data_IF_954967500769
#
_entry.id   IF_954967500769
#
_cell.length_a   1.000
_cell.length_b   1.000
_cell.length_c   1.000
_cell.angle_alpha   90.00
_cell.angle_beta   90.00
_cell.angle_gamma   90.00
#
_symmetry.space_group_name_H-M   'P 1'
#
loop_
_entity.id
_entity.type
_entity.pdbx_description
1 polymer ?
#
# COMPACT_ATOMS: atom_id res chain seq x y z
N UNK A 1 5.58 -12.18 -1.32
CA UNK A 1 5.05 -10.87 -1.22
C UNK A 1 5.41 -9.93 -2.43
N UNK A 2 6.79 -9.36 -2.83
CA UNK A 2 6.42 -8.34 -3.61
C UNK A 2 5.96 -8.26 -4.96
N UNK A 3 5.77 -9.26 -5.39
CA UNK A 3 4.32 -9.49 -6.54
C UNK A 3 3.11 -8.67 -6.06
N UNK A 4 2.45 -9.46 -5.52
CA UNK A 4 1.16 -8.57 -4.98
C UNK A 4 1.22 -7.35 -4.26
N UNK A 5 2.43 -6.92 -3.53
CA UNK A 5 2.98 -5.42 -3.24
C UNK A 5 2.70 -4.82 -4.56
N UNK A 6 3.00 -4.86 -5.44
CA UNK A 6 3.80 -4.27 -7.29
C UNK A 6 2.34 -4.35 -7.70
N UNK A 7 1.39 -5.38 -7.65
CA UNK A 7 -0.24 -5.41 -8.20
C UNK A 7 -1.12 -4.55 -7.67
N UNK A 8 -0.95 -4.20 -6.45
CA UNK A 8 -1.87 -3.55 -5.17
C UNK A 8 -1.57 -2.10 -5.77
N UNK A 9 -0.23 -1.83 -5.22
CA UNK A 9 0.13 -0.65 -4.94
C UNK A 9 0.56 0.25 -6.38
N UNK A 10 0.51 -0.50 -7.30
CA UNK A 10 0.92 0.08 -8.84
C UNK A 10 -0.58 0.83 -9.12
N UNK A 11 -1.58 0.29 -8.76
CA UNK A 11 -2.86 0.72 -8.71
C UNK A 11 -2.97 2.75 -8.55
N UNK A 12 -2.54 2.80 -6.50
CA UNK A 12 -2.76 4.03 -6.25
C UNK A 12 -2.19 5.02 -6.94
N UNK A 13 -0.92 4.80 -7.77
CA UNK A 13 -0.39 5.85 -8.74
C UNK A 13 -1.11 6.17 -10.00
N UNK A 14 -1.59 4.84 -10.66
CA UNK A 14 -1.81 5.07 -11.83
C UNK A 14 -3.62 5.57 -12.19
N UNK A 15 -4.10 4.88 -11.00
CA UNK A 15 -5.21 5.24 -11.17
C UNK A 15 -5.78 6.82 -10.68
N UNK A 16 -4.70 7.37 -10.28
CA UNK A 16 -5.28 9.32 -10.45
C UNK A 16 -5.06 9.69 -11.50
N UNK A 17 -4.35 9.09 -12.83
CA UNK A 17 -4.33 9.35 -14.16
C UNK A 17 -5.68 9.12 -14.58
N UNK A 18 -5.87 7.47 -14.72
CA UNK A 18 -7.39 7.30 -15.02
C UNK A 18 -8.53 8.44 -14.73
N UNK A 19 -8.46 9.25 -13.28
CA UNK A 19 -9.47 9.84 -12.61
C UNK A 19 -9.44 11.11 -13.70
N UNK A 20 -8.67 11.48 -13.81
CA UNK A 20 -8.36 12.65 -14.90
C UNK A 20 -8.64 12.44 -15.99
N UNK A 21 -7.96 11.43 -16.92
CA UNK A 21 -8.59 11.25 -18.50
C UNK A 21 -10.10 11.08 -18.42
N UNK A 22 -10.78 10.26 -17.20
CA UNK A 22 -12.37 10.16 -17.37
C UNK A 22 -12.40 8.72 -17.56
N UNK A 23 -11.36 7.91 -17.45
CA UNK A 23 -12.01 6.60 -18.05
C UNK A 23 -12.62 5.78 -17.25
N UNK A 24 -13.71 5.31 -17.50
CA UNK A 24 -14.72 4.81 -16.56
C UNK A 24 -16.25 5.65 -16.45
N UNK A 25 -16.33 7.38 -16.61
CA UNK A 25 -17.10 8.52 -16.73
C UNK A 25 -17.31 9.11 -17.87
N UNK A 26 -16.25 8.92 -19.45
CA UNK A 26 -16.87 9.08 -20.72
C UNK A 26 -16.67 8.07 -21.37
N UNK A 27 -16.66 6.64 -20.67
CA UNK A 27 -16.90 5.29 -21.46
C UNK A 27 -15.45 4.77 -22.17
N UNK A 28 -14.46 5.51 -22.17
CA UNK A 28 -13.31 5.74 -22.67
C UNK A 28 -12.88 4.00 -22.24
N UNK A 29 -12.43 2.90 -23.25
CA UNK A 29 -11.49 1.36 -22.87
C UNK A 29 -10.09 2.19 -22.71
N UNK A 30 -9.53 1.08 -21.92
CA UNK A 30 -8.36 0.59 -21.87
C UNK A 30 -7.37 -0.05 -23.20
N UNK A 31 -6.45 0.93 -23.84
CA UNK A 31 -5.62 0.83 -24.48
C UNK A 31 -4.55 -0.50 -23.97
N UNK A 32 -4.13 -1.39 -24.35
CA UNK A 32 -3.08 -2.34 -23.52
C UNK A 32 -1.77 -1.62 -23.34
N UNK A 33 -1.73 -0.90 -24.75
CA UNK A 33 -0.19 -0.17 -24.53
C UNK A 33 -0.05 0.83 -23.42
N UNK A 34 -1.39 1.93 -23.21
CA UNK A 34 -1.66 2.60 -21.84
C UNK A 34 -1.35 1.71 -20.95
N UNK A 35 -2.05 0.95 -20.34
CA UNK A 35 -1.75 0.29 -19.27
C UNK A 35 -0.57 -0.15 -18.73
N UNK A 36 0.46 -0.84 -19.99
CA UNK A 36 1.77 -1.68 -19.96
C UNK A 36 2.66 -0.21 -19.56
N UNK A 37 2.52 1.24 -19.90
CA UNK A 37 2.93 2.55 -20.10
C UNK A 37 2.81 2.62 -18.12
N UNK A 38 1.45 2.99 -18.20
CA UNK A 38 1.21 3.41 -16.48
C UNK A 38 1.64 2.73 -15.81
N UNK A 39 1.95 1.15 -15.84
CA UNK A 39 2.23 -0.19 -14.77
C UNK A 39 3.62 0.14 -15.00
N UNK A 40 4.48 0.00 -15.94
CA UNK A 40 5.84 0.52 -16.06
C UNK A 40 6.45 1.41 -15.19
N UNK A 41 6.00 2.69 -15.44
CA UNK A 41 5.96 3.86 -14.83
C UNK A 41 5.73 3.97 -13.27
N UNK A 42 4.86 3.22 -12.64
CA UNK A 42 4.29 3.22 -11.78
C UNK A 42 5.37 1.93 -11.07
N UNK A 43 6.00 0.80 -11.69
CA UNK A 43 7.17 -0.07 -11.08
C UNK A 43 8.29 0.50 -11.02
N UNK A 44 8.92 1.68 -11.37
CA UNK A 44 9.77 2.39 -11.88
C UNK A 44 9.82 3.30 -10.67
N UNK A 45 8.80 4.19 -10.22
CA UNK A 45 8.79 4.51 -8.94
C UNK A 45 8.66 3.90 -7.67
N UNK A 46 8.15 2.73 -7.83
CA UNK A 46 8.25 1.82 -6.40
C UNK A 46 9.71 1.26 -6.41
N UNK A 47 10.33 1.01 -7.25
CA UNK A 47 11.87 0.49 -6.99
C UNK A 47 12.29 1.85 -6.74
N UNK A 48 12.18 2.50 -7.48
CA UNK A 48 13.29 4.09 -6.53
C UNK A 48 13.29 4.19 -5.09
N UNK A 49 11.71 3.90 -4.74
CA UNK A 49 10.93 4.48 -3.71
C UNK A 49 11.61 3.46 -2.57
N UNK A 50 11.37 2.50 -2.93
CA UNK A 50 11.35 1.29 -1.96
C UNK A 50 13.12 1.36 -1.56
N UNK A 51 14.37 1.40 -2.47
CA UNK A 51 15.49 1.54 -2.44
C UNK A 51 15.85 2.71 -1.47
N UNK A 52 15.59 4.21 -1.97
CA UNK A 52 15.58 5.12 -1.36
C UNK A 52 15.42 5.43 -0.15
N UNK A 53 13.84 5.00 0.18
CA UNK A 53 13.60 5.61 1.40
C UNK A 53 12.99 4.52 2.19
N UNK A 54 12.57 3.10 1.40
CA UNK A 54 12.25 1.75 2.03
C UNK A 54 12.89 1.44 3.49
N UNK A 55 14.25 1.80 3.35
CA UNK A 55 14.79 1.29 4.49
C UNK A 55 14.50 1.67 5.64
N UNK A 56 13.64 2.53 5.99
CA UNK A 56 13.44 3.32 7.62
C UNK A 56 12.14 2.27 7.69
N UNK A 57 11.00 2.48 6.61
CA UNK A 57 9.66 1.29 7.03
C UNK A 57 9.95 -0.14 7.06
N UNK A 58 11.36 -0.66 6.57
CA UNK A 58 11.92 -1.74 6.75
C UNK A 58 12.44 -1.91 8.40
N UNK A 59 12.94 -1.16 8.48
CA UNK A 59 13.65 -1.47 10.02
C UNK A 59 12.32 -1.29 11.04
N UNK A 60 11.49 -0.50 10.85
CA UNK A 60 10.25 -0.08 11.89
C UNK A 60 9.33 -1.86 11.63
N UNK A 61 9.32 -2.12 10.55
CA UNK A 61 8.67 -3.46 11.10
C UNK A 61 8.98 -4.48 11.25
N UNK A 62 10.11 -4.86 10.10
CA UNK A 62 10.91 -6.07 10.47
C UNK A 62 11.35 -6.35 12.35
N UNK A 63 12.13 -5.31 12.49
CA UNK A 63 12.97 -5.13 13.60
C UNK A 63 12.12 -4.28 14.44
N UNK A 64 11.24 -3.48 14.45
CA UNK A 64 10.85 -2.82 15.67
C UNK A 64 9.26 -3.19 16.04
N UNK A 65 8.76 -4.21 15.64
CA UNK A 65 7.44 -4.83 16.49
C UNK A 65 7.98 -6.00 17.21
N UNK A 66 8.14 -7.33 16.29
CA UNK A 66 8.91 -8.63 17.27
C UNK A 66 10.32 -8.80 16.70
N UNK A 67 11.03 -9.76 17.47
CA UNK A 67 12.08 -10.51 16.89
C UNK A 67 11.50 -11.43 15.96
N UNK A 68 12.17 -11.30 14.92
CA UNK A 68 12.03 -12.03 13.43
C UNK A 68 13.01 -13.20 13.59
N UNK A 69 12.74 -14.72 13.15
CA UNK A 69 14.06 -15.35 12.41
C UNK A 69 13.74 -15.60 11.57
N UNK A 70 14.38 -16.48 10.20
CA UNK A 70 14.14 -16.65 9.03
C UNK A 70 12.92 -17.67 9.03
N UNK A 71 12.41 -18.50 10.04
CA UNK A 71 10.73 -19.42 9.85
C UNK A 71 9.66 -18.04 10.21
N UNK A 72 9.85 -17.39 11.01
CA UNK A 72 8.80 -16.02 11.63
C UNK A 72 8.63 -15.44 10.04
N UNK A 73 9.52 -14.94 9.78
CA UNK A 73 9.82 -14.00 8.66
C UNK A 73 9.17 -14.44 7.26
N UNK A 74 9.51 -15.37 7.07
CA UNK A 74 8.67 -16.39 5.96
C UNK A 74 7.35 -16.64 6.01
N UNK A 75 7.19 -16.93 7.48
CA UNK A 75 5.56 -17.19 7.66
C UNK A 75 4.68 -15.55 7.03
N UNK A 76 5.35 -14.50 7.88
CA UNK A 76 4.94 -13.44 8.20
C UNK A 76 4.52 -12.55 6.27
N UNK A 77 6.09 -13.13 5.66
CA UNK A 77 5.91 -12.64 4.32
C UNK A 77 4.80 -13.42 3.39
N UNK A 78 4.73 -14.73 3.80
CA UNK A 78 3.77 -15.68 2.71
C UNK A 78 2.03 -15.41 3.25
N UNK A 79 2.14 -15.19 4.93
CA UNK A 79 0.77 -14.81 5.08
C UNK A 79 0.48 -13.26 4.62
N UNK A 80 1.35 -12.45 4.47
CA UNK A 80 1.44 -11.31 3.97
C UNK A 80 0.64 -11.45 2.09
N UNK A 81 1.76 -11.90 1.79
CA UNK A 81 1.75 -11.88 0.39
C UNK A 81 0.15 -12.55 0.04
N UNK A 82 0.03 -13.70 0.09
CA UNK A 82 -1.72 -14.61 0.33
C UNK A 82 -2.50 -13.36 0.47
N UNK A 83 -2.70 -12.96 1.50
CA UNK A 83 -3.89 -11.78 2.15
C UNK A 83 -3.83 -10.73 1.19
N UNK A 84 -3.00 -10.44 0.42
CA UNK A 84 -2.73 -9.42 -0.62
C UNK A 84 -3.19 -9.70 -2.25
N UNK A 85 -2.67 -11.01 -2.92
CA UNK A 85 -3.32 -11.64 -3.83
C UNK A 85 -4.41 -11.66 -3.65
N UNK A 86 -4.99 -12.75 -2.43
CA UNK A 86 -6.44 -12.90 -2.09
C UNK A 86 -7.63 -11.73 -2.23
N UNK A 87 -7.43 -10.22 -1.96
CA UNK A 87 -8.38 -9.68 -2.51
C UNK A 87 -8.14 -8.31 -3.85
N UNK A 88 -6.53 -8.81 -4.33
CA UNK A 88 -6.43 -8.31 -5.36
C UNK A 88 -7.31 -9.08 -6.69
N UNK A 89 -6.97 -10.40 -6.54
CA UNK A 89 -6.65 -11.74 -7.99
C UNK A 89 -8.28 -11.98 -7.51
N UNK A 90 -9.29 -12.38 -6.40
CA UNK A 90 -10.27 -12.97 -6.65
C UNK A 90 -11.11 -12.31 -6.80
N UNK A 91 -11.66 -10.71 -6.42
CA UNK A 91 -12.55 -9.85 -6.50
C UNK A 91 -12.16 -9.34 -8.31
N UNK A 92 -10.92 -9.25 -8.78
CA UNK A 92 -10.60 -9.25 -10.31
C UNK A 92 -11.25 -10.14 -11.07
N UNK A 93 -11.56 -11.36 -10.62
CA UNK A 93 -12.02 -12.50 -11.36
C UNK A 93 -13.57 -12.50 -11.30
N UNK A 94 -14.49 -12.06 -10.58
CA UNK A 94 -15.43 -12.08 -10.08
C UNK A 94 -16.21 -10.78 -10.80
N UNK A 95 -15.74 -9.78 -10.62
CA UNK A 95 -16.14 -8.39 -11.18
C UNK A 95 -15.80 -8.11 -12.04
N UNK A 96 -14.61 -7.94 -12.02
CA UNK A 96 -13.56 -7.70 -13.23
C UNK A 96 -12.80 -6.41 -12.33
N UNK A 97 -12.66 -6.10 -11.58
CA UNK A 97 -11.55 -5.31 -10.88
C UNK A 97 -10.95 -6.24 -9.51
N UNK A 98 -9.95 -5.50 -9.21
CA UNK A 98 -9.11 -6.17 -7.69
C UNK A 98 -9.95 -5.06 -6.63
N UNK A 99 -9.69 -5.44 -5.46
CA UNK A 99 -10.33 -4.88 -4.16
C UNK A 99 -8.55 -4.12 -3.91
N UNK A 100 -8.99 -2.52 -4.32
CA UNK A 100 -7.76 -2.08 -3.13
C UNK A 100 -7.71 -2.13 -1.93
N UNK A 101 -6.21 -2.78 -1.11
CA UNK A 101 -5.92 -2.93 0.43
C UNK A 101 -4.86 -2.04 0.65
N UNK A 102 -5.25 -2.19 2.15
CA UNK A 102 -3.67 -1.68 2.49
C UNK A 102 -2.36 -2.76 3.10
N UNK A 103 -1.75 -2.82 2.18
CA UNK A 103 -0.26 -3.40 1.89
C UNK A 103 0.39 -3.58 3.32
N UNK A 104 0.64 -2.00 3.88
CA UNK A 104 0.83 -1.42 5.19
C UNK A 104 0.58 -2.50 6.39
N UNK A 105 -1.15 -2.40 6.43
CA UNK A 105 -1.93 -2.97 7.53
C UNK A 105 -2.23 -4.99 7.50
N UNK A 106 -1.43 -5.15 6.00
CA UNK A 106 -1.92 -6.51 6.23
C UNK A 106 -0.05 -7.40 6.89
N UNK A 107 0.58 -6.33 6.19
CA UNK A 107 2.08 -6.24 6.40
C UNK A 107 2.38 -6.47 8.42
N UNK A 108 2.14 -5.51 8.85
CA UNK A 108 2.09 -5.39 10.26
C UNK A 108 1.24 -6.26 10.74
N UNK A 109 0.03 -6.54 10.96
CA UNK A 109 -1.01 -7.63 10.92
C UNK A 109 -0.22 -8.82 10.77
N UNK A 110 0.56 -9.28 10.20
CA UNK A 110 1.15 -10.88 9.82
C UNK A 110 2.36 -10.65 10.66
N UNK A 111 3.03 -9.64 10.86
CA UNK A 111 4.73 -9.38 11.72
C UNK A 111 3.74 -9.71 13.57
N UNK A 112 2.85 -8.78 13.70
CA UNK A 112 1.86 -8.70 14.79
C UNK A 112 1.65 -10.43 15.02
N UNK A 113 0.98 -10.71 14.61
CA UNK A 113 0.22 -12.34 14.20
C UNK A 113 1.80 -13.41 14.76
N UNK A 114 2.56 -13.21 13.94
CA UNK A 114 3.83 -14.14 14.15
C UNK A 114 4.40 -13.98 15.39
N UNK A 115 4.45 -12.58 15.80
CA UNK A 115 4.88 -12.44 17.13
C UNK A 115 4.02 -12.95 18.33
N UNK A 116 2.96 -12.38 18.11
CA UNK A 116 2.36 -13.50 19.53
C UNK A 116 2.04 -14.67 19.27
N UNK A 117 2.10 -15.96 18.18
CA UNK A 117 2.09 -17.26 18.27
C UNK A 117 3.76 -17.27 18.65
N UNK A 118 4.56 -17.24 17.94
CA UNK A 118 6.03 -17.38 19.03
C UNK A 118 6.38 -17.18 20.26
N UNK A 119 6.38 -15.64 20.54
CA UNK A 119 6.84 -15.07 21.78
C UNK A 119 5.60 -14.27 22.26
N UNK A 120 4.38 -14.78 22.13
CA UNK A 120 3.19 -14.13 23.37
C UNK A 120 2.96 -12.46 23.21
N UNK A 121 2.02 -12.13 24.01
CA UNK A 121 1.63 -10.46 24.58
C UNK A 121 3.38 -9.94 24.57
N UNK A 122 3.96 -10.46 25.88
CA UNK A 122 5.24 -9.65 25.84
C UNK A 122 6.81 -9.97 24.95
N UNK A 123 6.48 -10.29 23.87
CA UNK A 123 7.48 -10.70 22.81
C UNK A 123 7.29 -9.46 21.87
N UNK A 124 5.66 -8.51 22.00
CA UNK A 124 5.73 -7.65 20.90
C UNK A 124 5.68 -6.46 21.66
N UNK A 125 6.28 -5.06 20.90
CA UNK A 125 6.68 -4.34 21.50
C UNK A 125 5.21 -3.14 21.01
N UNK A 126 4.32 -3.42 22.23
CA UNK A 126 3.00 -2.55 21.83
C UNK A 126 3.49 -1.15 21.85
N UNK A 127 4.07 -0.16 22.28
CA UNK A 127 4.81 1.29 21.88
C UNK A 127 4.64 1.34 20.47
N UNK A 128 5.21 0.40 20.01
CA UNK A 128 5.85 0.55 17.76
C UNK A 128 4.37 0.46 17.57
N UNK A 129 3.71 -0.52 17.99
CA UNK A 129 2.10 -0.48 17.37
C UNK A 129 1.35 0.34 17.86
N UNK A 130 0.93 1.08 18.74
CA UNK A 130 0.60 1.94 19.27
C UNK A 130 1.10 3.30 18.19
N UNK A 131 2.15 3.60 18.03
CA UNK A 131 2.91 4.55 16.75
C UNK A 131 2.35 4.85 15.68
N UNK A 132 2.14 2.99 15.24
CA UNK A 132 2.00 2.93 13.72
C UNK A 132 0.24 3.20 14.12
N UNK A 133 -0.65 2.43 14.75
CA UNK A 133 -1.87 2.88 14.62
C UNK A 133 -2.54 4.28 14.62
N UNK A 134 -1.55 4.63 15.20
CA UNK A 134 -1.82 6.53 15.60
C UNK A 134 -1.46 7.00 13.84
N UNK A 135 -0.23 6.68 13.82
CA UNK A 135 -0.03 7.16 11.79
C UNK A 135 -0.83 7.07 10.98
N UNK A 136 -1.78 5.79 11.43
CA UNK A 136 -2.33 5.26 9.83
C UNK A 136 -3.92 6.19 10.15
N UNK A 137 -4.58 6.35 11.42
CA UNK A 137 -5.40 7.54 11.96
C UNK A 137 -4.82 9.22 11.20
N UNK A 138 -4.06 9.53 11.86
CA UNK A 138 -3.72 10.79 11.70
C UNK A 138 -3.00 11.19 9.73
N UNK A 139 -2.54 9.82 8.87
CA UNK A 139 -2.36 10.00 7.92
C UNK A 139 -3.75 10.47 7.17
N UNK A 140 -4.83 10.27 6.94
CA UNK A 140 -5.83 10.52 6.16
C UNK A 140 -6.66 11.67 6.12
N UNK A 141 -6.84 12.28 7.50
CA UNK A 141 -6.89 13.63 7.73
C UNK A 141 -6.38 14.46 7.14
N UNK A 142 -4.72 14.09 6.99
CA UNK A 142 -3.82 15.28 6.69
C UNK A 142 -3.40 15.38 5.53
N UNK A 143 -3.74 13.92 4.88
CA UNK A 143 -3.74 14.03 3.20
C UNK A 143 -4.87 14.88 2.16
N UNK A 144 -5.74 14.66 3.45
CA UNK A 144 -7.15 15.32 2.83
C UNK A 144 -7.17 16.58 2.91
N UNK A 145 -6.56 17.02 4.21
CA UNK A 145 -6.61 18.49 4.56
C UNK A 145 -5.59 19.01 3.23
N UNK A 146 -4.42 18.68 2.85
CA UNK A 146 -3.22 18.63 2.48
C UNK A 146 -3.50 18.90 0.54
N UNK A 147 -4.54 17.95 0.50
CA UNK A 147 -4.90 18.01 -0.70
C UNK A 147 -6.31 19.20 -1.44
N UNK A 148 -7.01 19.45 0.22
CA UNK A 148 -8.25 20.25 -0.31
C UNK A 148 -7.33 21.87 -0.52
N UNK A 149 -6.11 22.10 0.53
CA UNK A 149 -5.72 23.23 0.32
C UNK A 149 -4.92 23.46 -1.10
N UNK A 150 -4.27 22.28 -1.44
CA UNK A 150 -3.33 22.48 -2.58
C UNK A 150 -4.38 22.39 -3.82
N UNK A 151 -5.97 22.14 -4.16
CA UNK A 151 -6.78 22.33 -4.59
C UNK A 151 -7.24 23.56 -4.88
N UNK A 152 -7.92 24.18 -3.96
CA UNK A 152 -7.85 25.76 -3.18
C UNK A 152 -6.95 26.69 -3.61
N UNK A 153 -5.77 26.68 -3.75
CA UNK A 153 -4.46 27.24 -3.91
C UNK A 153 -4.32 27.37 -5.69
N UNK A 154 -4.88 25.84 -5.70
CA UNK A 154 -4.68 26.22 -7.61
C UNK A 154 -5.42 26.89 -8.26
N UNK A 155 -6.97 26.96 -7.66
CA UNK A 155 -8.34 27.63 -8.20
C UNK A 155 -8.13 28.76 -7.88
N UNK A 156 -7.61 29.32 -6.79
CA UNK A 156 -7.52 30.73 -6.83
C UNK A 156 -6.19 31.38 -7.65
N UNK A 157 -5.13 30.67 -7.79
CA UNK A 157 -3.71 31.07 -8.51
C UNK A 157 -4.71 30.80 -10.82
N UNK A 158 -5.53 29.95 -10.56
CA UNK A 158 -6.30 29.91 -11.73
C UNK A 158 -7.27 30.37 -12.49
N UNK A 159 -7.85 31.45 -11.25
CA UNK A 159 -9.26 32.35 -11.77
C UNK A 159 -10.12 31.69 -11.10
N UNK A 160 -10.40 30.41 -11.23
CA UNK A 160 -11.44 29.57 -11.53
C UNK A 160 -12.50 29.29 -10.04
#
# INVERSE_FOLDING_TARGET
SAYSFGANDVGNATGVYLAVVGVGSRGLAFDMLTSLMLASLGAVGIIIGGFTLGKRVINTVAFGITRLDYLTGSAAGLANALIVWVFTTIPTLVWGWGMPISTTHASVSAVLGVGLVRHGVKGVNWRVIIKILASWLLTVPITATTSLCIRLLLAHMLGM
#
